data_IF_242278288991
#
_entry.id   IF_242278288991
#
_cell.length_a   1.000
_cell.length_b   1.000
_cell.length_c   1.000
_cell.angle_alpha   90.00
_cell.angle_beta   90.00
_cell.angle_gamma   90.00
#
_symmetry.space_group_name_H-M   'P 1'
#
loop_
_entity.id
_entity.type
_entity.pdbx_description
1 polymer ?
#
# COMPACT_ATOMS: atom_id res chain seq x y z
N UNK A 1 10.85 9.37 29.23
CA UNK A 1 10.61 9.51 27.87
C UNK A 1 9.29 10.39 27.88
N UNK A 2 9.50 11.65 27.00
CA UNK A 2 8.23 12.65 27.10
C UNK A 2 7.58 11.87 26.02
N UNK A 3 6.51 12.35 25.71
CA UNK A 3 4.99 12.14 24.71
C UNK A 3 5.69 12.77 23.21
N UNK A 4 6.17 13.44 23.17
CA UNK A 4 6.63 13.75 21.77
C UNK A 4 8.05 12.64 20.97
N UNK A 5 8.81 12.58 22.20
CA UNK A 5 10.27 11.14 21.72
C UNK A 5 9.28 10.05 22.09
N UNK A 6 8.16 9.91 22.17
CA UNK A 6 7.50 8.70 22.48
C UNK A 6 7.08 8.33 20.68
N UNK A 7 6.29 9.21 19.91
CA UNK A 7 5.33 9.42 18.85
C UNK A 7 6.61 9.49 18.04
N UNK A 8 7.50 10.75 17.90
CA UNK A 8 8.59 10.33 17.19
C UNK A 8 9.60 8.99 16.78
N UNK A 9 9.59 8.16 17.83
CA UNK A 9 10.04 6.60 17.59
C UNK A 9 8.84 5.54 17.50
N UNK A 10 7.69 5.83 17.34
CA UNK A 10 6.66 5.07 16.77
C UNK A 10 6.35 5.26 15.66
N UNK A 11 6.44 6.47 15.45
CA UNK A 11 6.42 7.02 13.96
C UNK A 11 8.06 6.72 13.09
N UNK A 12 8.82 6.57 13.65
CA UNK A 12 10.37 5.87 13.01
C UNK A 12 10.98 7.11 12.69
N UNK A 13 10.98 8.82 12.82
CA UNK A 13 11.13 9.35 12.44
C UNK A 13 13.01 9.56 11.90
N UNK A 14 13.49 9.92 11.12
CA UNK A 14 14.90 10.22 10.71
C UNK A 14 15.01 11.97 11.43
N UNK A 15 16.33 12.21 12.11
CA UNK A 15 16.99 13.01 13.17
C UNK A 15 16.56 14.77 12.16
N UNK A 16 16.22 14.39 10.90
CA UNK A 16 15.57 15.42 10.01
C UNK A 16 14.19 15.92 10.63
N UNK A 17 13.33 15.26 10.83
CA UNK A 17 12.00 15.27 11.33
C UNK A 17 11.62 15.16 12.52
N UNK A 18 10.91 16.10 13.55
CA UNK A 18 10.46 16.03 14.72
C UNK A 18 9.07 16.63 14.61
N UNK A 19 8.44 15.66 16.12
CA UNK A 19 7.07 16.13 16.43
C UNK A 19 7.29 17.21 17.13
N UNK A 20 6.43 17.95 16.62
CA UNK A 20 6.45 19.72 16.61
C UNK A 20 5.22 19.47 18.03
N UNK A 21 3.83 19.17 17.78
CA UNK A 21 2.83 19.18 18.58
C UNK A 21 2.42 18.10 18.74
N UNK A 22 0.87 17.68 19.29
CA UNK A 22 0.26 16.66 20.06
C UNK A 22 -0.72 17.14 19.98
N UNK A 23 -1.74 16.86 19.33
CA UNK A 23 -3.24 17.23 19.88
C UNK A 23 -4.51 16.39 20.10
N UNK A 24 -5.01 15.87 21.39
CA UNK A 24 -6.10 14.93 21.25
C UNK A 24 -7.80 15.50 21.40
N UNK A 25 -8.28 15.23 20.37
CA UNK A 25 -9.47 15.77 19.93
C UNK A 25 -10.49 14.64 20.67
N UNK A 26 -11.08 14.78 21.42
CA UNK A 26 -11.99 13.43 22.30
C UNK A 26 -13.67 13.55 21.57
N UNK A 27 -13.87 14.89 21.04
CA UNK A 27 -14.95 14.60 20.70
C UNK A 27 -15.12 14.25 19.15
N UNK A 28 -13.80 14.40 17.97
CA UNK A 28 -14.20 13.98 17.13
C UNK A 28 -13.04 12.41 16.79
N UNK A 29 -12.75 11.77 18.15
CA UNK A 29 -12.06 10.55 18.39
C UNK A 29 -10.74 11.00 17.83
N UNK A 30 -10.02 11.89 17.69
CA UNK A 30 -8.84 12.05 17.01
C UNK A 30 -7.39 12.34 17.59
N UNK A 31 -6.18 11.77 17.42
CA UNK A 31 -4.70 11.96 17.90
C UNK A 31 -4.09 12.72 16.71
N UNK A 32 -4.14 14.03 16.56
CA UNK A 32 -3.28 14.59 15.63
C UNK A 32 -1.97 14.57 15.88
N UNK A 33 -1.01 14.38 15.31
CA UNK A 33 0.83 14.53 15.65
C UNK A 33 1.24 15.21 14.54
N UNK A 34 1.54 16.40 14.83
CA UNK A 34 2.36 17.27 13.89
C UNK A 34 3.32 17.52 13.85
N UNK A 35 4.23 16.72 12.66
CA UNK A 35 5.85 16.37 12.33
C UNK A 35 6.31 17.58 11.58
N UNK A 36 7.23 18.49 12.30
CA UNK A 36 8.13 19.73 10.93
C UNK A 36 9.32 18.81 11.27
N UNK A 37 10.36 19.46 9.74
CA UNK A 37 11.41 19.18 10.01
C UNK A 37 12.68 20.06 11.10
N UNK A 38 13.75 19.59 11.60
CA UNK A 38 14.43 20.37 12.34
C UNK A 38 14.89 21.68 11.71
N UNK A 39 15.09 22.76 11.94
CA UNK A 39 15.65 24.13 12.27
C UNK A 39 16.97 23.63 11.62
N UNK A 40 17.40 24.75 10.60
CA UNK A 40 18.78 24.61 9.84
C UNK A 40 19.13 23.39 9.11
N UNK A 41 18.02 22.29 8.50
CA UNK A 41 18.34 21.24 7.81
C UNK A 41 18.44 21.91 6.38
N UNK A 42 19.98 21.39 6.11
CA UNK A 42 20.23 21.38 4.59
C UNK A 42 19.14 20.64 3.91
N UNK A 43 18.53 21.11 2.90
CA UNK A 43 17.08 20.46 1.79
C UNK A 43 18.22 20.06 0.70
N UNK A 44 18.11 18.63 0.29
CA UNK A 44 18.38 17.87 -0.92
C UNK A 44 17.62 17.34 -1.95
N UNK A 45 17.97 17.69 -3.27
CA UNK A 45 17.30 16.72 -4.32
C UNK A 45 16.76 15.79 -4.06
N UNK A 46 15.42 14.98 -4.23
CA UNK A 46 15.62 13.74 -4.01
C UNK A 46 15.89 13.15 -5.36
N UNK A 47 16.35 13.51 -6.04
CA UNK A 47 16.57 13.25 -7.53
C UNK A 47 18.04 13.06 -7.77
N UNK A 48 18.69 14.06 -7.64
CA UNK A 48 20.13 14.29 -7.90
C UNK A 48 21.25 15.01 -6.64
N UNK A 49 21.02 14.60 -5.60
CA UNK A 49 21.10 15.28 -4.11
C UNK A 49 21.93 16.51 -3.84
N UNK A 50 21.39 17.34 -5.03
CA UNK A 50 21.86 18.67 -4.68
C UNK A 50 21.38 19.43 -3.50
N UNK A 51 21.83 20.35 -2.61
CA UNK A 51 21.15 21.36 -1.80
C UNK A 51 20.41 22.03 -2.54
N UNK A 52 19.29 22.43 -2.42
CA UNK A 52 18.57 23.44 -2.80
C UNK A 52 17.70 24.25 -1.97
N UNK A 53 17.30 25.53 -2.41
CA UNK A 53 16.50 26.41 -1.48
C UNK A 53 15.00 25.88 -1.48
N UNK A 54 14.56 26.12 -0.62
CA UNK A 54 12.97 25.64 -0.54
C UNK A 54 11.93 26.71 -1.56
N UNK A 55 11.39 26.11 -2.28
CA UNK A 55 10.22 27.05 -2.52
C UNK A 55 9.18 27.55 -1.77
N UNK A 56 8.50 27.05 -1.01
CA UNK A 56 7.48 27.19 -0.24
C UNK A 56 7.01 25.35 0.48
N UNK A 57 6.15 25.34 1.15
CA UNK A 57 5.77 24.08 2.00
C UNK A 57 4.26 23.73 1.46
N UNK A 58 4.00 22.86 1.48
CA UNK A 58 2.85 22.32 1.16
C UNK A 58 1.67 21.43 2.77
N UNK A 59 1.17 21.89 3.13
CA UNK A 59 0.61 21.25 4.00
C UNK A 59 -0.15 19.48 3.68
N UNK A 60 0.05 18.91 3.97
CA UNK A 60 -0.13 17.15 4.20
C UNK A 60 -0.59 16.65 5.19
N UNK A 61 -1.86 15.77 5.15
CA UNK A 61 -2.40 14.76 6.30
C UNK A 61 -2.35 13.33 6.08
N UNK A 62 -2.12 12.40 6.76
CA UNK A 62 -1.67 11.39 6.08
C UNK A 62 -2.49 10.27 7.59
N UNK A 63 -3.30 9.38 7.35
CA UNK A 63 -3.73 8.40 8.15
C UNK A 63 -2.75 7.17 8.58
N UNK A 64 -2.39 7.33 10.04
CA UNK A 64 -1.81 6.29 10.54
C UNK A 64 -2.55 5.21 11.25
N UNK A 65 -1.92 4.42 11.78
CA UNK A 65 -2.71 3.27 13.05
C UNK A 65 -3.12 4.06 14.10
N UNK A 66 -4.29 3.74 14.33
CA UNK A 66 -5.25 3.88 15.62
C UNK A 66 -4.16 4.08 16.99
N UNK A 67 -3.93 5.27 17.29
CA UNK A 67 -3.60 5.39 19.22
C UNK A 67 -4.73 5.16 20.26
N UNK A 68 -5.00 4.05 20.20
CA UNK A 68 -6.32 3.27 21.07
C UNK A 68 -7.53 3.17 20.57
N UNK A 69 -8.56 3.53 21.20
CA UNK A 69 -9.92 4.09 20.08
C UNK A 69 -9.85 5.24 19.43
N UNK A 70 -8.43 6.27 19.50
CA UNK A 70 -9.07 7.50 18.56
C UNK A 70 -7.79 6.90 17.55
N UNK A 71 -8.35 7.85 16.33
CA UNK A 71 -7.90 7.76 15.21
C UNK A 71 -6.66 8.81 14.81
N UNK A 72 -5.30 7.91 14.61
CA UNK A 72 -4.31 9.23 14.70
C UNK A 72 -4.15 9.54 12.82
N UNK A 73 -3.96 10.62 13.09
CA UNK A 73 -3.70 11.66 11.87
C UNK A 73 -2.17 12.07 11.95
N UNK A 74 -1.32 11.96 11.12
CA UNK A 74 0.03 12.75 11.14
C UNK A 74 -0.14 13.49 10.23
N UNK A 75 0.30 15.26 10.59
CA UNK A 75 0.50 16.13 9.37
C UNK A 75 1.97 16.68 9.98
N UNK A 76 2.06 17.36 8.35
CA UNK A 76 3.40 17.95 8.01
C UNK A 76 2.98 19.39 7.09
N UNK A 77 3.70 20.21 7.51
CA UNK A 77 4.11 21.15 6.25
C UNK A 77 5.42 20.42 5.38
N UNK A 78 5.00 19.89 4.32
CA UNK A 78 5.97 19.18 3.58
C UNK A 78 6.75 19.96 2.76
N UNK A 79 8.28 20.56 2.67
CA UNK A 79 8.96 21.43 1.83
C UNK A 79 8.90 20.87 0.59
N UNK A 80 8.70 21.88 -0.61
CA UNK A 80 8.72 21.69 -1.64
C UNK A 80 10.45 22.84 -2.18
N UNK A 81 11.26 22.27 -2.75
CA UNK A 81 12.35 22.42 -3.20
C UNK A 81 13.00 23.50 -4.67
N UNK A 82 13.04 23.66 -5.35
CA UNK A 82 13.27 24.26 -6.37
C UNK A 82 14.62 23.84 -6.65
N UNK A 83 14.96 22.76 -7.42
CA UNK A 83 16.14 22.34 -7.93
C UNK A 83 16.22 23.03 -9.71
N UNK A 84 17.52 23.64 -10.15
CA UNK A 84 17.69 23.82 -11.33
C UNK A 84 17.88 22.93 -12.35
N UNK A 85 18.01 21.63 -12.00
CA UNK A 85 17.72 20.23 -13.19
C UNK A 85 16.67 19.81 -13.19
N UNK A 86 15.59 19.88 -11.99
CA UNK A 86 14.77 19.22 -11.79
C UNK A 86 13.01 19.72 -11.55
N UNK A 87 13.30 21.13 -11.19
CA UNK A 87 12.27 22.27 -11.50
C UNK A 87 11.90 21.82 -10.01
N UNK A 88 10.74 22.00 -9.52
CA UNK A 88 9.85 21.93 -8.20
C UNK A 88 9.75 20.25 -7.77
N UNK A 89 10.56 20.12 -6.69
CA UNK A 89 10.11 18.84 -6.25
C UNK A 89 9.85 18.90 -4.53
N UNK A 90 8.96 18.14 -4.25
CA UNK A 90 8.19 17.89 -2.96
C UNK A 90 8.99 16.52 -2.45
N UNK A 91 9.88 17.32 -1.20
CA UNK A 91 10.48 16.62 -0.20
C UNK A 91 9.80 14.91 -0.21
N UNK A 92 10.48 14.11 -0.02
CA UNK A 92 9.87 12.37 0.37
C UNK A 92 9.93 12.65 2.25
N UNK A 93 8.50 11.87 2.64
CA UNK A 93 8.40 11.81 4.01
C UNK A 93 8.99 10.50 4.63
N UNK A 94 9.36 10.48 5.43
CA UNK A 94 10.11 8.86 5.85
C UNK A 94 8.71 7.54 6.34
N UNK A 95 7.21 8.27 6.69
CA UNK A 95 6.37 7.83 6.84
C UNK A 95 5.29 7.36 5.90
N UNK A 96 5.50 7.61 4.32
CA UNK A 96 4.61 7.96 3.77
C UNK A 96 4.94 7.75 2.53
N UNK A 97 4.48 6.93 1.44
CA UNK A 97 5.03 6.76 -0.24
C UNK A 97 4.47 8.08 -1.05
N UNK A 98 5.20 7.76 -1.89
CA UNK A 98 4.50 9.11 -3.10
C UNK A 98 2.90 9.21 -3.14
N UNK A 99 2.51 10.32 -3.31
CA UNK A 99 1.19 10.78 -3.58
C UNK A 99 0.63 9.50 -2.37
N UNK A 100 0.43 9.22 -1.29
CA UNK A 100 -0.22 8.39 -0.81
C UNK A 100 -1.11 9.53 0.79
N UNK A 101 -2.52 8.92 0.89
CA UNK A 101 -3.05 9.60 2.58
C UNK A 101 -2.83 8.72 3.02
N UNK A 102 -1.90 8.11 3.25
CA UNK A 102 -1.94 7.14 4.37
C UNK A 102 -0.02 6.66 4.59
N UNK A 103 -0.27 6.31 5.63
CA UNK A 103 1.38 5.95 6.40
C UNK A 103 1.22 4.72 5.61
N UNK A 104 2.55 4.07 5.86
CA UNK A 104 3.42 2.67 5.22
C UNK A 104 3.34 1.80 6.12
N UNK A 105 3.23 1.84 7.31
CA UNK A 105 2.57 1.41 8.54
C UNK A 105 1.04 1.12 8.69
N UNK A 106 0.40 1.82 7.95
CA UNK A 106 -0.94 1.61 8.03
C UNK A 106 -1.37 0.90 6.58
N UNK A 107 -0.78 1.46 5.43
CA UNK A 107 -0.47 0.11 4.16
C UNK A 107 -0.20 -0.85 4.38
N UNK A 108 0.81 -1.30 5.47
CA UNK A 108 1.26 -2.57 5.85
C UNK A 108 0.09 -3.37 6.60
N UNK A 109 -0.25 -2.96 7.51
CA UNK A 109 -1.61 -3.01 8.37
C UNK A 109 -2.66 -3.41 7.72
N UNK A 110 -3.31 -2.29 5.97
CA UNK A 110 -4.09 -2.96 5.62
C UNK A 110 -4.14 -4.45 4.96
N UNK A 111 -2.96 -4.38 4.46
CA UNK A 111 -2.11 -5.53 3.73
C UNK A 111 -2.41 -6.83 4.68
N UNK A 112 -1.70 -6.79 5.57
CA UNK A 112 -2.06 -7.76 6.26
C UNK A 112 -3.57 -8.27 6.59
N UNK A 113 -4.07 -7.57 6.72
CA UNK A 113 -5.95 -8.07 6.58
C UNK A 113 -6.14 -8.39 5.52
N UNK A 114 -5.97 -7.63 4.22
CA UNK A 114 -6.02 -8.41 3.24
C UNK A 114 -6.05 -9.53 2.35
N UNK A 115 -4.66 -9.81 3.45
CA UNK A 115 -4.35 -11.66 3.08
C UNK A 115 -5.71 -12.62 3.60
N UNK A 116 -5.80 -12.34 4.97
CA UNK A 116 -6.94 -12.97 5.53
C UNK A 116 -8.13 -12.69 5.68
N UNK A 117 -8.84 -12.20 5.18
CA UNK A 117 -10.12 -11.42 5.05
C UNK A 117 -10.63 -10.85 3.55
N UNK A 118 -12.20 -10.57 3.29
CA UNK A 118 -12.84 -10.14 2.47
C UNK A 118 -11.74 -8.54 2.37
N UNK A 119 -12.35 -7.75 0.96
CA UNK A 119 -11.90 -6.31 0.73
C UNK A 119 -13.25 -5.73 1.59
N UNK A 120 -14.56 -6.22 1.20
CA UNK A 120 -15.52 -5.16 2.07
C UNK A 120 -15.28 -5.03 3.91
N UNK A 121 -14.91 -6.58 3.97
CA UNK A 121 -14.70 -6.53 5.71
C UNK A 121 -13.43 -5.58 6.34
N UNK A 122 -12.43 -6.02 5.78
CA UNK A 122 -11.73 -4.64 5.64
C UNK A 122 -11.66 -3.19 6.17
N UNK A 123 -12.56 -3.11 4.91
CA UNK A 123 -12.99 -1.87 4.54
C UNK A 123 -13.50 -1.27 5.46
N UNK A 124 -14.98 -2.10 6.02
CA UNK A 124 -15.53 -1.60 7.25
C UNK A 124 -15.09 -1.37 8.61
N UNK A 125 -14.26 -2.59 8.58
CA UNK A 125 -13.45 -3.04 10.23
C UNK A 125 -12.60 -1.48 10.37
N UNK A 126 -11.93 -1.17 9.00
CA UNK A 126 -11.37 0.11 9.59
C UNK A 126 -11.66 1.23 8.91
N UNK A 127 -12.91 1.63 8.25
CA UNK A 127 -13.58 2.94 8.44
C UNK A 127 -13.14 3.73 7.00
N UNK A 128 -12.47 2.99 5.92
CA UNK A 128 -11.87 3.15 4.49
C UNK A 128 -12.89 3.13 3.43
N UNK A 129 -12.83 3.97 2.52
CA UNK A 129 -13.76 4.34 1.39
C UNK A 129 -12.90 2.70 0.60
N UNK A 130 -13.79 2.03 -0.47
CA UNK A 130 -13.35 0.97 -1.46
C UNK A 130 -12.47 1.37 -2.32
N UNK A 131 -12.50 2.69 -2.34
CA UNK A 131 -11.24 3.51 -3.21
C UNK A 131 -10.12 3.22 -2.79
N UNK A 132 -9.72 3.67 -0.84
CA UNK A 132 -8.61 3.82 -0.49
C UNK A 132 -8.09 2.37 -0.32
N UNK A 133 -9.41 1.32 0.14
CA UNK A 133 -8.15 0.15 -0.19
C UNK A 133 -7.94 -0.71 -1.43
N UNK A 134 -8.61 -0.37 -2.15
CA UNK A 134 -8.08 -0.82 -3.72
C UNK A 134 -6.41 0.05 -3.85
N UNK A 135 -6.51 1.23 -3.87
CA UNK A 135 -4.99 2.03 -4.39
C UNK A 135 -3.89 1.63 -3.37
N UNK A 136 -4.40 1.08 -2.21
CA UNK A 136 -3.42 0.40 -1.03
C UNK A 136 -3.00 -0.68 -1.87
N UNK A 137 -3.84 -1.58 -2.14
CA UNK A 137 -3.61 -3.15 -2.57
C UNK A 137 -2.78 -3.00 -3.83
N UNK A 138 -3.04 -2.08 -5.24
CA UNK A 138 -2.34 -1.59 -6.25
C UNK A 138 -1.13 -1.45 -6.12
N UNK A 139 -0.76 -0.05 -4.68
CA UNK A 139 0.52 -0.18 -4.68
C UNK A 139 1.49 -0.81 -3.71
N UNK A 140 0.65 -2.06 -2.95
CA UNK A 140 1.38 -2.90 -2.54
C UNK A 140 1.60 -4.06 -3.48
N UNK A 141 0.90 -4.55 -4.93
CA UNK A 141 1.45 -5.66 -6.00
C UNK A 141 2.16 -4.45 -6.52
N UNK A 142 2.51 -2.90 -6.81
CA UNK A 142 3.56 -2.75 -7.58
C UNK A 142 4.68 -2.10 -7.48
N UNK A 143 4.71 -2.82 -5.44
CA UNK A 143 6.00 -2.84 -5.00
C UNK A 143 6.57 -4.04 -4.75
N UNK A 144 5.53 -5.02 -5.15
CA UNK A 144 6.05 -6.37 -4.95
C UNK A 144 6.39 -6.96 -6.08
N UNK A 145 6.04 -6.54 -7.61
CA UNK A 145 5.85 -6.63 -8.70
C UNK A 145 7.55 -6.53 -8.76
N UNK A 146 7.76 -5.36 -8.37
CA UNK A 146 9.21 -4.80 -8.39
C UNK A 146 10.56 -4.86 -7.88
N UNK A 147 9.89 -5.48 -6.83
CA UNK A 147 11.01 -6.59 -6.33
C UNK A 147 11.38 -8.46 -6.62
N UNK A 148 10.28 -8.30 -7.35
CA UNK A 148 10.16 -9.39 -7.89
C UNK A 148 11.61 -10.06 -8.82
N UNK A 149 12.48 -10.77 -8.35
CA UNK A 149 13.66 -11.46 -9.46
C UNK A 149 13.34 -11.92 -10.39
N UNK A 150 14.14 -11.16 -11.59
CA UNK A 150 13.45 -12.09 -12.92
C UNK A 150 13.24 -13.39 -12.97
N UNK A 151 12.47 -14.12 -13.55
CA UNK A 151 12.21 -15.12 -13.57
C UNK A 151 13.26 -16.16 -14.01
N UNK A 152 13.72 -16.84 -13.41
CA UNK A 152 15.05 -17.93 -13.66
C UNK A 152 14.41 -19.38 -14.63
N UNK A 153 14.84 -19.61 -15.01
CA UNK A 153 14.50 -20.70 -16.26
C UNK A 153 14.25 -21.63 -15.44
N UNK A 154 12.91 -21.86 -15.61
CA UNK A 154 12.19 -23.19 -14.97
C UNK A 154 12.46 -24.43 -15.68
N UNK A 155 13.15 -25.69 -15.35
CA UNK A 155 12.82 -27.04 -16.56
C UNK A 155 11.31 -27.11 -16.46
N UNK A 156 10.56 -27.34 -15.66
CA UNK A 156 9.22 -27.85 -15.32
C UNK A 156 7.93 -26.35 -14.70
N UNK A 157 7.13 -26.64 -15.25
CA UNK A 157 6.36 -25.36 -15.21
C UNK A 157 4.74 -25.91 -14.94
N UNK A 158 4.50 -26.46 -14.07
CA UNK A 158 2.93 -26.85 -13.29
C UNK A 158 2.16 -25.46 -13.33
N UNK A 159 1.19 -25.26 -14.28
CA UNK A 159 -0.36 -24.70 -14.19
C UNK A 159 -0.89 -25.24 -13.50
N UNK A 160 -1.89 -24.81 -12.53
CA UNK A 160 -3.07 -24.91 -12.36
C UNK A 160 -3.91 -23.78 -12.77
N UNK A 161 -5.47 -24.71 -12.95
CA UNK A 161 -6.93 -23.75 -12.94
C UNK A 161 -7.22 -23.30 -11.73
N UNK A 162 -7.19 -22.14 -11.39
CA UNK A 162 -8.52 -21.17 -10.70
C UNK A 162 -9.77 -20.61 -11.58
N UNK A 163 -11.24 -20.96 -10.85
CA UNK A 163 -12.07 -20.89 -11.73
C UNK A 163 -13.02 -19.93 -10.24
N UNK A 164 -12.91 -18.55 -10.41
CA UNK A 164 -13.95 -17.90 -9.98
C UNK A 164 -15.64 -17.45 -10.72
N UNK A 165 -16.49 -17.33 -9.86
CA UNK A 165 -17.63 -16.96 -10.29
C UNK A 165 -17.53 -15.20 -10.63
N UNK A 166 -17.64 -14.62 -11.92
CA UNK A 166 -17.60 -13.14 -12.15
C UNK A 166 -19.39 -12.88 -12.35
N UNK A 167 -19.73 -12.06 -11.33
CA UNK A 167 -21.10 -11.69 -12.04
C UNK A 167 -20.70 -10.47 -12.71
N UNK A 168 -21.00 -10.65 -13.85
CA UNK A 168 -20.70 -9.37 -15.31
C UNK A 168 -22.09 -8.63 -14.67
N UNK A 169 -22.30 -8.39 -14.23
CA UNK A 169 -23.77 -6.75 -14.44
C UNK A 169 -22.74 -5.51 -15.54
N UNK A 170 -23.52 -5.56 -16.40
CA UNK A 170 -22.72 -4.61 -17.41
C UNK A 170 -23.45 -3.27 -16.87
N UNK A 171 -22.48 -2.14 -16.24
CA UNK A 171 -23.13 -0.76 -17.23
C UNK A 171 -21.75 -0.06 -17.93
N UNK A 172 -22.85 -0.13 -19.29
CA UNK A 172 -22.02 0.32 -20.38
C UNK A 172 -21.06 1.48 -20.37
N UNK A 173 -19.99 1.99 -20.09
CA UNK A 173 -19.43 2.72 -20.72
C UNK A 173 -17.34 2.71 -20.43
N UNK A 174 -17.20 2.94 -21.50
CA UNK A 174 -15.47 2.83 -21.59
C UNK A 174 -14.48 1.89 -21.07
N UNK A 175 -14.47 1.04 -22.11
CA UNK A 175 -13.00 0.90 -22.85
C UNK A 175 -12.62 -0.10 -22.71
N UNK A 176 -12.53 -1.16 -24.31
CA UNK A 176 -12.36 -1.97 -24.56
C UNK A 176 -10.53 -2.21 -24.92
N UNK A 177 -10.30 -3.44 -24.75
CA UNK A 177 -8.69 -3.87 -25.12
C UNK A 177 -8.73 -5.22 -24.85
N UNK A 178 -9.50 -5.42 -26.39
CA UNK A 178 -9.61 -6.89 -26.83
C UNK A 178 -8.91 -8.06 -26.23
N UNK A 179 -9.85 -8.78 -25.25
CA UNK A 179 -9.99 -10.26 -25.00
C UNK A 179 -10.91 -11.03 -26.10
N UNK A 180 -9.96 -11.59 -26.39
CA UNK A 180 -10.94 -12.67 -27.62
C UNK A 180 -11.68 -13.30 -26.42
N UNK A 181 -12.85 -13.25 -27.23
CA UNK A 181 -14.38 -14.09 -26.68
C UNK A 181 -14.18 -15.43 -26.15
N UNK A 182 -14.14 -15.88 -25.41
CA UNK A 182 -14.59 -17.21 -24.85
C UNK A 182 -16.05 -17.50 -23.95
N UNK A 183 -16.94 -17.96 -24.25
CA UNK A 183 -18.14 -17.99 -24.70
C UNK A 183 -18.48 -19.13 -23.03
N UNK A 184 -17.90 -18.73 -21.56
CA UNK A 184 -18.47 -18.70 -20.49
C UNK A 184 -18.05 -17.47 -19.59
N UNK A 185 -18.90 -16.87 -18.62
CA UNK A 185 -18.39 -15.87 -17.99
C UNK A 185 -17.12 -16.10 -17.11
N UNK A 186 -16.71 -17.12 -16.99
CA UNK A 186 -15.14 -17.35 -16.01
C UNK A 186 -13.81 -16.85 -16.72
N UNK A 187 -13.20 -16.12 -16.10
CA UNK A 187 -11.73 -15.45 -16.07
C UNK A 187 -10.95 -16.07 -15.51
N UNK A 188 -9.66 -17.05 -16.05
CA UNK A 188 -8.74 -17.53 -15.55
C UNK A 188 -7.68 -16.99 -15.44
N UNK A 189 -7.64 -17.16 -13.91
CA UNK A 189 -6.20 -16.23 -13.67
C UNK A 189 -5.13 -17.83 -13.47
N UNK A 190 -3.98 -17.46 -14.03
CA UNK A 190 -2.81 -18.46 -14.61
C UNK A 190 -2.11 -18.17 -12.93
N UNK A 191 -2.45 -18.64 -11.60
CA UNK A 191 -0.93 -18.78 -10.94
C UNK A 191 -0.03 -19.59 -11.26
N UNK A 192 1.08 -19.45 -11.45
CA UNK A 192 2.52 -19.99 -11.28
C UNK A 192 3.02 -20.01 -10.66
N UNK A 193 3.57 -21.30 -9.86
CA UNK A 193 3.99 -21.62 -8.67
C UNK A 193 5.35 -22.48 -9.28
N UNK A 194 6.23 -22.09 -8.62
CA UNK A 194 7.71 -22.84 -8.72
C UNK A 194 7.59 -24.41 -7.27
N UNK A 195 7.95 -25.57 -7.79
CA UNK A 195 8.21 -26.43 -7.55
C UNK A 195 9.83 -26.66 -7.23
N UNK A 196 10.17 -25.96 -6.16
CA UNK A 196 11.08 -26.54 -5.65
C UNK A 196 11.17 -28.19 -5.18
N UNK A 197 12.12 -28.87 -5.87
CA UNK A 197 11.71 -30.52 -5.70
C UNK A 197 12.94 -30.59 -3.86
N UNK A 198 12.28 -30.84 -3.45
CA UNK A 198 12.60 -31.74 -2.13
C UNK A 198 11.09 -31.98 -0.76
N UNK A 199 10.96 -33.07 -0.75
CA UNK A 199 9.97 -33.37 0.26
C UNK A 199 7.98 -33.31 -0.43
N UNK A 200 7.56 -34.56 -0.44
CA UNK A 200 6.27 -34.74 -0.84
C UNK A 200 5.61 -34.26 -0.06
N UNK A 201 4.35 -33.97 0.00
CA UNK A 201 3.30 -34.17 1.53
C UNK A 201 1.95 -34.33 0.74
N UNK A 202 1.11 -35.56 0.54
CA UNK A 202 0.70 -35.92 0.39
C UNK A 202 -0.63 -35.28 0.76
N UNK A 203 -1.46 -34.07 0.37
CA UNK A 203 -2.76 -33.81 0.83
C UNK A 203 -4.00 -34.67 -0.19
N UNK A 204 -4.18 -35.59 0.88
CA UNK A 204 -5.27 -37.09 0.25
C UNK A 204 -6.71 -35.85 0.00
N UNK A 205 -7.30 -35.99 -1.62
CA UNK A 205 -8.21 -35.63 -1.91
C UNK A 205 -8.88 -36.51 -2.57
N UNK A 206 -10.11 -36.69 -0.98
CA UNK A 206 -11.26 -38.08 -1.15
C UNK A 206 -11.91 -38.43 -2.96
N UNK A 207 -11.71 -39.20 -3.23
CA UNK A 207 -12.29 -39.67 -5.02
C UNK A 207 -13.98 -40.83 -4.36
N UNK A 208 -14.47 -39.78 -4.14
CA UNK A 208 -15.71 -40.29 -4.53
C UNK A 208 -17.18 -39.22 -4.87
N UNK A 209 -16.82 -38.79 -6.33
CA UNK A 209 -18.29 -38.82 -6.76
C UNK A 209 -17.33 -38.72 -8.61
N UNK A 210 -17.89 -40.08 -9.65
CA UNK A 210 -17.89 -39.90 -11.01
C UNK A 210 -18.71 -39.26 -11.47
N UNK A 211 -17.66 -38.10 -12.70
CA UNK A 211 -19.15 -37.74 -13.46
C UNK A 211 -18.28 -38.48 -14.77
N UNK A 212 -19.02 -39.29 -15.28
CA UNK A 212 -18.30 -40.13 -16.49
C UNK A 212 -19.01 -38.62 -17.77
N UNK A 213 -17.86 -38.53 -19.10
CA UNK A 213 -17.80 -37.85 -19.94
C UNK A 213 -19.27 -38.65 -20.73
N UNK A 214 -20.58 -38.43 -21.72
CA UNK A 214 -20.62 -37.76 -22.85
C UNK A 214 -21.45 -36.46 -22.71
#
# INVERSE_FOLDING_TARGET
MDEKSLYAHILNLTASWQVKALSLDEKVGSVTVTVGIAENVLLSCPTCGKTCPVHDHRHRKWRHLDTCQFTTVVEADVPRIMCPDHGCQTLPVPWAGPGSRYTLLFESFVISWLKISTTDAVRKQLRLSWNAVDNIMQRAVRRGLARRKAPQSARHLCVDEVAFKRDISTSPSSLIHRARRWNSGMIAVLKVWRVTSETWVTARLNPSKPCRWI
#
